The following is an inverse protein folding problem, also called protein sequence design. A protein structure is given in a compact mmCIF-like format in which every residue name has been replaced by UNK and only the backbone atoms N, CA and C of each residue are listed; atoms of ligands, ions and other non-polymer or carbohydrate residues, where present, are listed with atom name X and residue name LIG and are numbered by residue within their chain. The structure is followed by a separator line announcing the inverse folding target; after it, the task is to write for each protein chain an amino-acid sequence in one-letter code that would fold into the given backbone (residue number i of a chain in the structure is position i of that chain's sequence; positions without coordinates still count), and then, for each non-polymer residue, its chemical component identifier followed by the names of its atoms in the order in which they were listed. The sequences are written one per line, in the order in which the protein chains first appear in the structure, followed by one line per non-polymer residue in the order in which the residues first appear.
data_IF_446940231149
#
_entry.id   IF_446940231149
#
_cell.length_a   1.000
_cell.length_b   1.000
_cell.length_c   1.000
_cell.angle_alpha   90.00
_cell.angle_beta   90.00
_cell.angle_gamma   90.00
#
_symmetry.space_group_name_H-M   'P 1'
#
loop_
_entity.id
_entity.type
_entity.pdbx_description
1 polymer ?
#
# COMPACT_ATOMS: atom_id res chain seq x y z
N UNK A 1 4.76 57.71 -29.88
CA UNK A 1 4.72 57.88 -31.29
C UNK A 1 4.72 56.75 -31.80
N UNK A 2 3.71 56.68 -32.90
CA UNK A 2 2.95 55.86 -34.15
C UNK A 2 2.34 54.41 -33.39
N UNK A 3 1.22 54.77 -33.41
CA UNK A 3 -0.01 54.10 -34.49
C UNK A 3 0.51 53.24 -34.84
N UNK A 4 -0.30 51.73 -35.21
CA UNK A 4 -1.03 51.68 -36.23
C UNK A 4 -1.48 50.28 -35.80
N UNK A 5 -2.88 50.72 -35.85
CA UNK A 5 -4.28 49.35 -36.23
C UNK A 5 -3.85 48.69 -37.07
N UNK A 6 -4.33 47.69 -37.10
CA UNK A 6 -5.20 47.28 -38.60
C UNK A 6 -5.00 45.20 -37.99
N UNK A 7 -6.11 44.76 -37.82
CA UNK A 7 -7.17 44.76 -38.69
C UNK A 7 -7.06 43.06 -39.43
N UNK A 8 -8.05 42.41 -38.78
CA UNK A 8 -8.61 41.39 -40.06
C UNK A 8 -7.74 40.46 -40.82
N UNK A 9 -7.64 39.16 -40.93
CA UNK A 9 -9.36 38.28 -41.36
C UNK A 9 -9.21 36.98 -41.18
N UNK A 10 -10.12 36.29 -40.61
CA UNK A 10 -10.56 34.73 -41.51
C UNK A 10 -10.41 34.30 -42.20
N UNK A 11 -9.69 33.36 -42.54
CA UNK A 11 -10.38 32.17 -43.60
C UNK A 11 -10.58 30.95 -42.95
N UNK A 12 -11.19 29.88 -42.60
CA UNK A 12 -12.29 29.23 -43.02
C UNK A 12 -11.88 28.59 -44.43
N UNK A 13 -11.77 26.82 -44.36
CA UNK A 13 -12.14 26.32 -45.20
C UNK A 13 -12.01 24.43 -44.65
N UNK A 14 -13.16 23.84 -44.45
CA UNK A 14 -13.65 22.77 -44.86
C UNK A 14 -13.12 22.14 -45.53
N UNK A 15 -13.13 21.04 -45.73
CA UNK A 15 -14.38 19.96 -45.14
C UNK A 15 -13.24 18.41 -45.96
N UNK A 16 -14.24 17.47 -45.09
CA UNK A 16 -13.98 15.94 -45.99
C UNK A 16 -13.18 15.30 -46.74
N UNK A 17 -12.48 13.75 -46.93
CA UNK A 17 -13.48 12.82 -46.44
C UNK A 17 -11.95 11.51 -46.70
N UNK A 18 -12.75 10.81 -46.44
CA UNK A 18 -12.65 9.33 -46.58
C UNK A 18 -11.04 8.73 -46.49
N UNK A 19 -11.32 7.52 -45.65
CA UNK A 19 -10.59 6.12 -45.53
C UNK A 19 -10.34 5.43 -46.93
N UNK A 20 -9.26 5.03 -46.68
CA UNK A 20 -9.06 3.88 -47.74
C UNK A 20 -7.48 3.13 -46.66
N UNK A 21 -7.79 1.86 -46.73
CA UNK A 21 -6.65 0.74 -45.75
C UNK A 21 -5.79 0.69 -46.93
N UNK A 22 -4.77 0.27 -46.21
CA UNK A 22 -3.57 -0.49 -47.04
C UNK A 22 -2.24 -0.93 -46.54
N UNK A 23 -1.91 -1.67 -46.27
CA UNK A 23 -0.56 -2.30 -45.50
C UNK A 23 0.38 -2.07 -46.26
N UNK A 24 1.60 -1.43 -45.67
CA UNK A 24 3.36 -1.67 -46.41
C UNK A 24 3.93 -1.25 -45.06
N UNK A 25 4.92 -2.38 -44.28
CA UNK A 25 6.26 -2.24 -43.86
C UNK A 25 6.82 -1.43 -44.88
N UNK A 26 7.11 -0.12 -44.18
CA UNK A 26 9.32 -0.42 -44.44
C UNK A 26 9.13 0.85 -43.08
N UNK A 27 11.17 0.51 -42.73
CA UNK A 27 11.42 0.79 -41.42
C UNK A 27 11.81 2.17 -41.44
N UNK A 28 11.61 2.69 -40.53
CA UNK A 28 12.14 4.28 -40.53
C UNK A 28 12.25 4.27 -39.03
N UNK A 29 13.75 4.88 -38.30
CA UNK A 29 14.05 4.82 -36.68
C UNK A 29 13.44 6.62 -36.81
N UNK A 30 12.52 6.50 -36.10
CA UNK A 30 11.99 7.88 -35.69
C UNK A 30 11.87 7.70 -33.54
N UNK A 31 13.01 8.27 -32.97
CA UNK A 31 12.80 8.57 -31.80
C UNK A 31 11.43 9.00 -30.93
N UNK A 32 11.41 8.00 -29.80
CA UNK A 32 10.53 8.51 -28.38
C UNK A 32 8.84 8.44 -29.43
N UNK A 33 7.97 7.55 -28.96
CA UNK A 33 6.88 7.52 -27.88
C UNK A 33 6.64 6.60 -27.33
N UNK A 34 6.93 6.68 -26.22
CA UNK A 34 6.31 5.43 -24.89
C UNK A 34 5.05 6.24 -24.87
N UNK A 35 3.89 5.62 -26.02
CA UNK A 35 2.28 5.71 -26.43
C UNK A 35 2.05 5.44 -24.90
N UNK A 36 1.22 6.20 -24.26
CA UNK A 36 0.69 6.26 -23.28
C UNK A 36 -0.19 4.76 -22.88
N UNK A 37 0.58 3.63 -22.24
CA UNK A 37 -0.10 2.62 -21.24
C UNK A 37 -0.42 3.37 -20.22
N UNK A 38 -1.46 4.17 -19.85
CA UNK A 38 -1.88 4.17 -18.42
C UNK A 38 -2.67 3.30 -18.35
N UNK A 39 -1.77 2.09 -18.27
CA UNK A 39 -2.46 1.13 -17.07
C UNK A 39 -1.97 1.32 -15.56
N UNK A 40 -2.54 1.00 -14.79
CA UNK A 40 -2.15 1.23 -13.69
C UNK A 40 -1.56 0.65 -13.34
N UNK A 41 -0.08 1.27 -13.47
CA UNK A 41 0.78 0.50 -12.44
C UNK A 41 0.93 0.35 -11.15
N UNK A 42 0.64 -0.83 -10.97
CA UNK A 42 0.16 -1.23 -9.93
C UNK A 42 1.81 -1.59 -8.86
N UNK A 43 2.13 -0.57 -7.84
CA UNK A 43 3.20 -0.49 -6.93
C UNK A 43 3.66 -1.70 -6.66
N UNK A 44 5.21 -2.32 -6.97
CA UNK A 44 5.60 -3.79 -6.65
C UNK A 44 6.73 -3.29 -5.12
N UNK A 45 6.77 -4.39 -4.80
CA UNK A 45 7.67 -4.38 -3.10
C UNK A 45 8.69 -5.47 -3.60
N UNK A 46 9.70 -4.93 -2.66
CA UNK A 46 10.67 -6.07 -2.46
C UNK A 46 11.02 -6.03 -1.18
N UNK A 47 11.09 -6.88 -0.18
CA UNK A 47 12.04 -6.78 1.12
C UNK A 47 13.07 -7.08 0.59
N UNK A 48 14.13 -5.89 1.04
CA UNK A 48 15.52 -5.90 1.08
C UNK A 48 16.05 -6.26 2.31
N UNK A 49 15.67 -6.44 3.72
CA UNK A 49 16.07 -6.28 5.30
C UNK A 49 15.07 -6.19 6.31
N UNK A 50 15.27 -7.62 7.42
CA UNK A 50 14.23 -7.76 8.34
C UNK A 50 15.72 -6.52 9.24
N UNK A 51 14.50 -5.37 9.77
CA UNK A 51 15.70 -4.24 10.75
C UNK A 51 15.26 -5.23 12.01
N UNK A 52 14.46 -5.34 12.81
CA UNK A 52 13.64 -5.94 14.03
C UNK A 52 12.53 -6.60 14.05
N UNK A 53 12.71 -7.63 14.71
CA UNK A 53 11.34 -8.70 15.62
C UNK A 53 11.23 -8.64 16.85
N UNK A 54 10.01 -8.23 17.11
CA UNK A 54 9.72 -8.03 18.85
C UNK A 54 8.25 -8.71 18.57
N UNK A 55 8.57 -9.66 19.50
CA UNK A 55 7.79 -10.36 20.36
C UNK A 55 7.17 -10.08 21.66
N UNK A 56 5.26 -9.99 21.80
CA UNK A 56 4.81 -9.11 22.63
C UNK A 56 3.89 -10.14 22.87
N UNK A 57 3.20 -9.79 24.18
CA UNK A 57 2.23 -10.18 24.65
C UNK A 57 0.87 -8.90 24.98
N UNK A 58 -0.02 -8.93 24.05
CA UNK A 58 -1.32 -7.72 24.84
C UNK A 58 -2.30 -8.00 25.83
N UNK A 59 -2.17 -7.67 26.76
CA UNK A 59 -3.02 -8.15 27.97
C UNK A 59 -4.40 -8.06 27.92
N UNK A 60 -4.82 -7.28 27.24
CA UNK A 60 -6.11 -6.09 26.98
C UNK A 60 -6.32 -4.80 27.93
N UNK A 61 -5.01 -4.79 28.47
CA UNK A 61 -4.31 -3.17 29.32
C UNK A 61 -3.51 -3.40 29.13
N UNK A 62 -2.29 -3.39 28.60
CA UNK A 62 -0.62 -3.45 29.21
C UNK A 62 0.02 -4.72 27.84
N UNK A 63 1.17 -4.32 27.32
CA UNK A 63 1.97 -4.60 26.41
C UNK A 63 2.90 -5.57 27.62
N UNK A 64 3.27 -6.63 27.40
CA UNK A 64 4.19 -7.35 28.44
C UNK A 64 5.11 -7.99 27.17
N UNK A 65 6.97 -8.29 27.52
CA UNK A 65 7.93 -8.90 26.76
C UNK A 65 9.14 -8.37 27.18
N UNK A 66 10.50 -9.26 26.74
CA UNK A 66 11.54 -8.82 26.61
C UNK A 66 11.90 -7.56 26.08
N UNK A 67 11.06 -7.20 24.62
CA UNK A 67 11.38 -6.43 24.02
C UNK A 67 10.13 -5.07 24.09
N UNK A 68 9.37 -5.01 24.97
CA UNK A 68 8.08 -3.45 24.83
C UNK A 68 8.83 -2.26 24.25
N UNK A 69 10.08 -2.05 25.31
CA UNK A 69 10.25 -0.74 24.87
C UNK A 69 11.14 -0.11 23.69
N UNK A 70 11.46 -1.22 23.33
CA UNK A 70 11.82 -1.34 21.49
C UNK A 70 10.97 -1.01 20.55
N UNK A 71 9.75 -1.96 21.12
CA UNK A 71 8.63 -2.22 19.29
C UNK A 71 7.80 -0.84 19.84
N UNK A 72 7.26 -0.54 18.51
CA UNK A 72 6.20 0.35 18.55
C UNK A 72 4.52 0.26 19.07
N UNK A 73 5.06 -0.02 20.13
CA UNK A 73 3.32 -0.08 21.21
C UNK A 73 2.20 0.54 20.57
N UNK A 74 2.24 1.85 20.59
CA UNK A 74 1.34 2.49 19.85
C UNK A 74 0.80 1.97 18.64
N UNK A 75 1.98 1.79 17.70
CA UNK A 75 1.46 1.60 16.47
C UNK A 75 0.57 -0.15 16.47
N UNK A 76 0.76 -1.02 17.27
CA UNK A 76 0.51 -2.28 17.75
C UNK A 76 -0.96 -2.25 17.90
N UNK A 77 -1.16 -1.32 19.10
CA UNK A 77 -2.50 -0.90 20.03
C UNK A 77 -3.75 -0.01 19.08
N UNK A 78 -2.82 0.79 18.15
CA UNK A 78 -3.68 1.04 17.00
C UNK A 78 -4.21 0.26 16.05
N UNK A 79 -3.38 -0.42 15.93
CA UNK A 79 -3.86 -1.84 14.58
C UNK A 79 -4.79 -2.66 15.05
N UNK A 80 -4.54 -2.72 16.58
CA UNK A 80 -5.83 -3.74 17.42
C UNK A 80 -7.40 -3.01 17.55
N UNK A 81 -6.64 -1.93 17.98
CA UNK A 81 -8.26 -0.97 17.59
C UNK A 81 -8.82 -0.87 16.26
N UNK A 82 -8.33 -0.54 15.60
CA UNK A 82 -8.96 -0.33 13.86
C UNK A 82 -9.19 -1.83 13.24
N UNK A 83 -9.08 -3.69 13.91
CA UNK A 83 -9.30 -3.97 13.53
C UNK A 83 -10.39 -4.62 14.06
N UNK A 84 -11.03 -4.20 15.13
CA UNK A 84 -12.07 -4.37 16.37
C UNK A 84 -11.22 -3.71 17.97
N UNK A 85 -12.44 -2.73 18.21
CA UNK A 85 -12.29 -1.83 19.16
C UNK A 85 -12.45 -3.39 20.60
N UNK A 86 -13.36 -4.36 20.19
CA UNK A 86 -13.95 -5.21 21.15
C UNK A 86 -12.17 -5.91 21.73
N UNK A 87 -11.34 -6.41 20.51
CA UNK A 87 -10.29 -6.60 20.53
C UNK A 87 -9.21 -6.26 21.71
N UNK A 88 -9.23 -5.01 22.04
CA UNK A 88 -8.40 -4.07 23.01
C UNK A 88 -9.10 -5.02 24.32
N UNK A 89 -9.86 -5.65 24.46
CA UNK A 89 -10.36 -6.30 25.74
C UNK A 89 -10.07 -7.84 26.02
N UNK A 90 -9.40 -8.48 24.73
CA UNK A 90 -9.05 -9.58 24.60
C UNK A 90 -7.45 -9.75 24.85
N UNK A 91 -6.75 -11.28 25.56
CA UNK A 91 -5.48 -10.78 25.21
C UNK A 91 -4.86 -11.93 24.14
N UNK A 92 -3.97 -11.20 23.80
CA UNK A 92 -3.39 -11.23 22.17
C UNK A 92 -1.72 -11.63 22.13
N UNK A 93 -1.41 -12.62 21.30
CA UNK A 93 0.45 -12.64 21.05
C UNK A 93 0.58 -11.92 20.13
N UNK A 94 1.75 -10.95 20.05
CA UNK A 94 1.57 -10.33 19.02
C UNK A 94 3.94 -10.24 18.75
N UNK A 95 3.66 -10.44 17.56
CA UNK A 95 4.85 -10.40 16.78
C UNK A 95 4.75 -8.75 15.56
N UNK A 96 5.67 -7.78 15.84
CA UNK A 96 6.23 -6.65 15.30
C UNK A 96 7.25 -7.29 14.39
N UNK A 97 7.47 -6.92 12.98
CA UNK A 97 8.69 -6.61 12.52
C UNK A 97 8.71 -5.85 11.87
N UNK A 98 10.11 -4.95 11.97
CA UNK A 98 10.02 -3.88 10.90
C UNK A 98 11.08 -4.15 9.66
N UNK A 99 10.85 -3.90 8.43
CA UNK A 99 11.00 -4.06 7.14
C UNK A 99 11.45 -2.65 6.60
N UNK A 100 12.74 -2.81 5.83
CA UNK A 100 13.15 -2.14 4.86
C UNK A 100 12.45 -3.03 3.37
N UNK A 101 11.89 -2.07 2.62
CA UNK A 101 11.19 -2.36 1.32
C UNK A 101 12.17 -1.76 0.05
N UNK A 102 12.37 -2.37 -0.70
CA UNK A 102 12.45 -1.22 -2.24
C UNK A 102 11.40 -1.48 -3.12
N UNK A 103 10.58 0.03 -2.93
CA UNK A 103 9.21 -0.34 -3.91
C UNK A 103 9.59 0.41 -4.87
N UNK A 104 9.20 -0.18 -6.21
CA UNK A 104 9.20 0.22 -7.57
C UNK A 104 10.93 -0.32 -7.70
N UNK A 105 11.92 -0.95 -7.32
CA UNK A 105 13.39 -0.96 -7.41
C UNK A 105 13.89 0.23 -7.35
N UNK A 106 13.19 1.24 -6.86
CA UNK A 106 13.78 2.57 -7.02
C UNK A 106 13.75 3.15 -5.43
N UNK A 107 12.43 3.35 -4.67
CA UNK A 107 12.25 3.74 -3.52
C UNK A 107 12.23 3.12 -2.28
N UNK A 108 13.41 3.15 -1.24
CA UNK A 108 13.30 2.81 0.12
C UNK A 108 12.46 3.43 0.76
N UNK A 109 11.86 2.33 1.54
CA UNK A 109 10.65 2.50 2.46
C UNK A 109 10.57 1.87 4.06
N UNK A 110 10.21 2.19 5.07
CA UNK A 110 10.23 1.57 6.10
C UNK A 110 8.81 0.88 6.51
N UNK A 111 8.76 -0.28 7.03
CA UNK A 111 7.25 -1.01 6.66
C UNK A 111 7.31 -1.67 7.86
N UNK A 112 6.39 -1.50 8.86
CA UNK A 112 6.11 -2.74 10.57
C UNK A 112 5.10 -3.53 10.16
N UNK A 113 5.15 -4.95 9.72
CA UNK A 113 4.53 -5.85 9.70
C UNK A 113 4.10 -6.39 11.00
N UNK A 114 2.61 -6.37 11.78
CA UNK A 114 2.05 -6.50 12.85
C UNK A 114 1.51 -8.09 12.38
N UNK A 115 2.40 -8.96 13.23
CA UNK A 115 1.30 -10.28 13.35
C UNK A 115 0.24 -10.29 14.54
N UNK A 116 -1.08 -11.05 14.78
CA UNK A 116 -1.72 -11.09 16.17
C UNK A 116 -2.44 -12.57 15.62
N UNK A 117 -2.20 -13.40 16.99
CA UNK A 117 -3.04 -14.36 17.11
C UNK A 117 -3.59 -14.22 18.66
N UNK A 118 -4.86 -15.16 18.55
CA UNK A 118 -5.64 -14.93 20.13
C UNK A 118 -4.59 -15.76 21.11
N UNK A 119 -4.51 -15.55 22.44
CA UNK A 119 -4.12 -16.06 23.26
C UNK A 119 -4.97 -16.63 24.07
N UNK A 120 -6.33 -16.56 23.71
CA UNK A 120 -7.39 -17.13 24.54
C UNK A 120 -7.67 -18.38 23.86
N UNK A 121 -7.92 -19.66 24.58
CA UNK A 121 -8.35 -20.43 23.93
C UNK A 121 -10.09 -20.34 23.75
N UNK A 122 -9.90 -21.10 22.19
CA UNK A 122 -11.58 -21.18 21.40
C UNK A 122 -11.91 -19.65 20.92
N UNK A 123 -11.16 -18.46 21.04
CA UNK A 123 -11.46 -17.18 20.43
C UNK A 123 -10.61 -17.06 19.17
N UNK A 124 -11.17 -16.98 18.11
CA UNK A 124 -10.90 -16.92 16.55
C UNK A 124 -10.96 -15.75 16.27
N UNK A 125 -9.91 -14.82 16.05
CA UNK A 125 -9.57 -13.89 15.54
C UNK A 125 -9.68 -13.64 14.26
N UNK A 126 -9.88 -14.80 13.40
CA UNK A 126 -9.77 -14.41 11.86
C UNK A 126 -11.24 -14.94 11.18
N UNK A 127 -12.29 -15.11 11.90
CA UNK A 127 -13.32 -15.07 11.72
C UNK A 127 -13.75 -13.18 11.31
N UNK A 128 -13.27 -12.37 11.54
CA UNK A 128 -13.27 -11.03 11.00
C UNK A 128 -12.56 -11.11 9.99
N UNK A 129 -13.34 -9.98 8.63
CA UNK A 129 -12.59 -9.39 7.45
C UNK A 129 -12.57 -8.45 7.44
N UNK A 130 -11.58 -7.75 6.94
CA UNK A 130 -11.82 -6.23 6.27
C UNK A 130 -10.49 -5.98 5.65
N UNK A 131 -10.78 -5.36 4.50
CA UNK A 131 -9.31 -5.20 3.15
C UNK A 131 -8.37 -4.13 3.63
N UNK A 132 -8.92 -2.73 4.43
CA UNK A 132 -7.64 -2.01 4.90
C UNK A 132 -8.32 -1.39 5.79
N UNK A 133 -7.69 -0.60 6.37
CA UNK A 133 -8.10 0.57 6.96
C UNK A 133 -7.04 1.72 7.29
N UNK A 134 -7.40 3.13 7.65
CA UNK A 134 -6.77 4.34 7.97
C UNK A 134 -6.31 4.09 9.55
N UNK A 135 -4.92 4.35 9.84
CA UNK A 135 -5.03 4.38 11.49
C UNK A 135 -4.94 6.03 11.35
N UNK A 136 -6.06 6.40 12.09
CA UNK A 136 -6.65 7.76 12.33
C UNK A 136 -5.94 8.55 12.99
N UNK A 137 -4.86 7.65 14.52
CA UNK A 137 -3.96 8.61 14.98
C UNK A 137 -2.50 8.87 14.52
N UNK A 138 -2.36 8.46 13.26
CA UNK A 138 -1.21 8.51 12.65
C UNK A 138 -1.14 10.19 11.94
N UNK A 139 0.11 10.87 11.90
CA UNK A 139 0.25 11.87 11.40
C UNK A 139 0.70 12.16 9.73
N UNK A 140 0.85 10.91 9.56
CA UNK A 140 0.67 10.71 8.03
C UNK A 140 -0.51 9.55 7.85
N UNK A 141 -1.42 9.91 6.32
CA UNK A 141 -2.02 8.99 5.98
C UNK A 141 -1.75 7.15 6.01
N UNK A 142 -1.31 6.69 7.20
CA UNK A 142 -0.82 5.34 7.18
C UNK A 142 -2.02 3.87 7.24
N UNK A 143 -2.02 3.39 5.82
CA UNK A 143 -2.45 2.45 5.75
C UNK A 143 -2.76 1.12 6.28
N UNK A 144 -3.46 0.50 6.95
CA UNK A 144 -3.24 -0.95 7.79
C UNK A 144 -4.13 -1.60 6.71
N UNK A 145 -3.42 -3.16 6.22
CA UNK A 145 -3.88 -4.01 5.56
C UNK A 145 -3.80 -5.32 5.93
N UNK A 146 -4.69 -5.95 6.68
CA UNK A 146 -4.41 -7.34 6.88
C UNK A 146 -5.01 -8.78 5.81
N UNK A 147 -4.21 -9.14 6.64
CA UNK A 147 -4.51 -11.07 6.09
C UNK A 147 -4.84 -12.02 6.92
N UNK A 148 -5.48 -13.06 6.74
CA UNK A 148 -5.67 -13.84 7.44
C UNK A 148 -5.60 -15.38 7.14
N UNK A 149 -4.68 -15.72 8.03
CA UNK A 149 -4.09 -16.85 7.57
C UNK A 149 -3.78 -17.71 8.50
N UNK A 150 -4.26 -19.25 8.46
CA UNK A 150 -4.07 -19.87 9.49
C UNK A 150 -4.28 -19.69 10.96
N UNK A 151 -5.09 -18.96 11.28
CA UNK A 151 -6.28 -18.52 12.20
C UNK A 151 -5.62 -17.35 13.03
N UNK A 152 -4.61 -16.61 12.53
CA UNK A 152 -3.74 -15.32 12.96
C UNK A 152 -4.01 -14.40 12.00
N UNK A 153 -3.91 -13.18 12.22
CA UNK A 153 -4.19 -11.84 11.17
C UNK A 153 -2.85 -11.03 11.28
N UNK A 154 -2.17 -11.03 9.71
CA UNK A 154 -0.83 -9.77 9.77
C UNK A 154 -1.54 -9.07 8.89
N UNK A 155 -0.61 -8.07 9.72
CA UNK A 155 -1.72 -6.62 9.06
C UNK A 155 0.23 -5.88 8.58
N UNK A 156 -0.10 -5.43 7.50
CA UNK A 156 1.11 -4.56 6.90
C UNK A 156 0.93 -3.01 7.33
N UNK A 157 1.61 -2.37 7.54
CA UNK A 157 1.36 -0.82 7.77
C UNK A 157 2.36 -0.12 7.05
N UNK A 158 1.51 0.71 6.04
CA UNK A 158 2.15 1.30 5.08
C UNK A 158 1.73 2.78 4.28
N UNK A 159 2.47 3.60 4.23
CA UNK A 159 2.07 4.93 3.51
C UNK A 159 2.09 4.32 2.12
N UNK A 160 1.04 4.43 1.10
CA UNK A 160 0.98 3.91 -0.01
C UNK A 160 1.10 4.60 -0.88
N UNK A 161 1.16 4.64 -2.09
CA UNK A 161 1.34 5.66 -3.17
C UNK A 161 -0.55 5.94 -3.73
N UNK A 162 -0.30 7.39 -4.13
CA UNK A 162 -2.15 8.19 -4.22
C UNK A 162 -1.92 7.85 -5.77
N UNK A 163 -2.77 7.97 -6.42
CA UNK A 163 -3.56 8.70 -7.43
C UNK A 163 -4.49 9.90 -7.24
N UNK A 164 -4.74 10.65 -8.06
CA UNK A 164 -5.66 12.08 -7.96
C UNK A 164 -6.58 11.44 -8.95
N UNK A 165 -8.19 11.19 -8.75
CA UNK A 165 -9.25 11.08 -9.61
C UNK A 165 -10.37 12.14 -9.43
N UNK A 166 -10.39 13.22 -10.17
CA UNK A 166 -10.51 14.21 -10.22
C UNK A 166 -10.08 15.17 -9.00
N UNK A 167 -11.19 15.70 -7.58
CA UNK A 167 -10.14 16.35 -6.56
C UNK A 167 -9.87 15.59 -5.72
N UNK A 168 -9.92 14.14 -5.24
CA UNK A 168 -9.82 12.98 -4.59
C UNK A 168 -9.00 12.28 -4.31
N UNK A 169 -7.62 12.29 -3.46
CA UNK A 169 -6.36 11.34 -3.61
C UNK A 169 -6.80 9.98 -2.89
N UNK A 170 -6.91 9.08 -4.02
CA UNK A 170 -7.01 7.65 -3.27
C UNK A 170 -5.68 6.67 -3.68
N UNK A 171 -5.61 6.19 -2.68
CA UNK A 171 -4.56 4.93 -2.28
C UNK A 171 -4.66 4.14 -2.93
N UNK A 172 -3.45 3.69 -3.85
CA UNK A 172 -3.28 2.48 -4.33
C UNK A 172 -2.62 1.58 -4.07
N UNK A 173 -3.69 0.42 -3.15
CA UNK A 173 -2.97 -0.92 -2.69
C UNK A 173 -3.36 -1.99 -3.19
N UNK A 174 -2.43 -2.47 -3.91
CA UNK A 174 -2.52 -3.85 -4.41
C UNK A 174 -2.26 -5.28 -3.32
N UNK A 175 -3.61 -5.85 -2.88
CA UNK A 175 -3.47 -6.60 -1.59
C UNK A 175 -2.78 -7.55 -2.32
N UNK A 176 -2.31 -8.24 -3.88
CA UNK A 176 -1.87 -9.65 -3.98
C UNK A 176 -0.70 -9.43 -4.21
N UNK A 177 0.13 -7.73 -4.94
CA UNK A 177 1.19 -7.48 -4.78
C UNK A 177 1.89 -7.32 -3.20
N UNK A 178 1.04 -7.16 -2.26
CA UNK A 178 1.44 -6.69 -1.17
C UNK A 178 1.75 -8.49 0.09
N UNK A 179 0.89 -9.51 -0.52
CA UNK A 179 0.93 -10.44 -0.05
C UNK A 179 1.96 -11.28 -0.34
N UNK A 180 2.65 -11.02 -2.44
CA UNK A 180 3.20 -12.15 -2.49
C UNK A 180 4.96 -11.96 -2.12
N UNK A 181 5.03 -10.11 -2.50
CA UNK A 181 6.58 -9.60 -2.44
C UNK A 181 6.68 -9.12 -1.15
N UNK A 182 5.91 -9.23 0.01
CA UNK A 182 6.37 -8.61 1.33
C UNK A 182 5.65 -9.80 2.51
N UNK A 183 4.37 -10.18 2.37
CA UNK A 183 4.14 -10.82 3.40
C UNK A 183 4.66 -12.18 3.07
N UNK A 184 4.33 -13.12 2.11
CA UNK A 184 4.68 -14.28 1.49
C UNK A 184 6.14 -14.82 2.30
N UNK A 185 7.53 -14.03 1.57
CA UNK A 185 8.68 -14.04 1.56
C UNK A 185 9.44 -14.01 3.07
N UNK A 186 8.14 -13.17 4.08
CA UNK A 186 8.58 -13.24 5.44
C UNK A 186 7.68 -14.33 6.69
N UNK A 187 6.58 -15.28 5.99
CA UNK A 187 5.81 -16.10 6.29
C UNK A 187 6.65 -17.37 7.45
N UNK A 188 7.95 -17.42 6.78
CA UNK A 188 8.92 -18.22 7.61
C UNK A 188 8.93 -17.82 8.99
N UNK A 189 9.33 -18.75 10.09
CA UNK A 189 9.20 -18.95 11.38
C UNK A 189 10.02 -18.45 11.95
N UNK A 190 10.01 -17.63 12.95
CA UNK A 190 8.56 -17.43 13.74
C UNK A 190 7.76 -16.37 13.63
N UNK A 191 7.16 -15.86 13.13
CA UNK A 191 6.35 -14.96 13.15
C UNK A 191 5.07 -15.12 14.09
N UNK A 192 5.11 -16.25 14.92
CA UNK A 192 3.60 -16.25 16.03
C UNK A 192 5.03 -18.26 16.53
#
# INVERSE_FOLDING_TARGET
MVCLTCVFCNCIAQTASLCIKDHAQQNKNEIIQPDSMNGKKVPSYRVTQVESTHRLRWTGKTFIGKHKDKANTWLIKAVIKGMDAKWLRHSLLVTAKDVWVLKDGVQKDFITIVALKSAEKGWDISAFKREYFLIAESKAPLHAVPYFINGSVYVICLIPSSRIVGDEVQPIIDRNALYEDMLKPLLNEPFL
#
